data_IF_888065920099
#
_entry.id   IF_888065920099
#
_cell.length_a   1.000
_cell.length_b   1.000
_cell.length_c   1.000
_cell.angle_alpha   90.00
_cell.angle_beta   90.00
_cell.angle_gamma   90.00
#
_symmetry.space_group_name_H-M   'P 1'
#
loop_
_entity.id
_entity.type
_entity.pdbx_description
1 polymer ?
#
# COMPACT_ATOMS: atom_id res chain seq x y z
N UNK A 1 8.98 -14.54 2.52
CA UNK A 1 7.99 -13.52 3.30
C UNK A 1 7.33 -12.71 2.52
N UNK A 2 5.94 -12.12 2.71
CA UNK A 2 5.32 -11.24 1.55
C UNK A 2 5.72 -9.83 1.77
N UNK A 3 6.37 -9.67 3.03
CA UNK A 3 6.95 -8.09 3.24
C UNK A 3 8.65 -7.87 2.35
N UNK A 4 8.81 -9.14 1.84
CA UNK A 4 10.26 -9.28 1.66
C UNK A 4 10.07 -8.62 0.28
N UNK A 5 9.09 -9.58 -0.54
CA UNK A 5 8.46 -9.26 -2.01
C UNK A 5 7.84 -8.15 -2.07
N UNK A 6 7.58 -7.20 -1.37
CA UNK A 6 7.50 -6.10 -1.68
C UNK A 6 8.79 -5.38 -1.23
N UNK A 7 9.56 -5.12 -0.27
CA UNK A 7 10.77 -4.82 -0.56
C UNK A 7 11.71 -5.21 -2.03
N UNK A 8 11.44 -6.32 -2.63
CA UNK A 8 11.97 -6.74 -3.71
C UNK A 8 11.91 -5.75 -4.90
N UNK A 9 10.50 -5.58 -4.72
CA UNK A 9 9.63 -4.77 -5.89
C UNK A 9 9.52 -3.11 -5.80
N UNK A 10 9.33 -2.78 -4.52
CA UNK A 10 9.26 -0.79 -4.32
C UNK A 10 10.51 -0.75 -3.37
N UNK A 11 11.44 -1.35 -3.44
CA UNK A 11 12.50 -0.91 -2.24
C UNK A 11 12.57 -1.26 -0.99
N UNK A 12 13.71 -1.00 -0.04
CA UNK A 12 13.85 -1.56 1.49
C UNK A 12 12.74 -0.95 2.16
N UNK A 13 12.28 -1.42 3.19
CA UNK A 13 11.44 -0.71 4.03
C UNK A 13 12.48 0.29 5.13
N UNK A 14 11.65 0.89 5.58
CA UNK A 14 12.30 1.95 6.63
C UNK A 14 12.58 1.00 8.19
N UNK A 15 14.04 0.93 8.03
CA UNK A 15 14.48 -0.01 9.46
C UNK A 15 14.31 0.89 11.17
N UNK A 16 14.23 2.03 11.09
CA UNK A 16 13.80 2.55 11.86
C UNK A 16 12.63 2.12 13.02
N UNK A 17 11.65 1.44 11.70
CA UNK A 17 10.48 1.10 12.71
C UNK A 17 10.56 -0.44 12.78
N UNK A 18 10.03 -0.84 13.75
CA UNK A 18 10.19 -2.70 14.21
C UNK A 18 8.83 -3.03 13.91
N UNK A 19 8.76 -4.31 13.71
CA UNK A 19 7.50 -4.82 12.81
C UNK A 19 7.01 -5.90 14.41
N UNK A 20 5.90 -5.46 14.65
CA UNK A 20 5.43 -6.43 15.82
C UNK A 20 5.27 -8.03 15.16
N UNK A 21 5.96 -8.76 16.03
CA UNK A 21 6.02 -10.60 15.11
C UNK A 21 4.12 -11.02 15.66
N UNK A 22 3.68 -10.21 16.77
CA UNK A 22 1.80 -10.83 16.39
C UNK A 22 1.03 -10.22 15.79
N UNK A 23 0.55 -10.73 14.84
CA UNK A 23 -0.15 -9.77 14.11
C UNK A 23 -1.52 -10.46 14.79
N UNK A 24 -2.39 -9.20 15.08
CA UNK A 24 -3.72 -9.17 15.76
C UNK A 24 -4.79 -8.97 14.24
N UNK A 25 -6.05 -9.33 15.09
CA UNK A 25 -7.68 -9.96 14.30
C UNK A 25 -8.24 -9.11 14.65
N UNK A 26 -9.71 -8.72 14.14
CA UNK A 26 -10.92 -8.20 14.66
C UNK A 26 -11.57 -7.98 13.68
N UNK A 27 -13.13 -7.67 13.72
CA UNK A 27 -13.92 -7.47 12.51
C UNK A 27 -13.81 -6.02 11.80
N UNK A 28 -13.06 -5.44 11.80
CA UNK A 28 -12.59 -3.97 11.09
C UNK A 28 -11.87 -4.13 9.96
N UNK A 29 -11.74 -3.26 9.52
CA UNK A 29 -11.10 -3.18 8.12
C UNK A 29 -9.79 -3.68 8.75
N UNK A 30 -8.56 -4.02 7.76
CA UNK A 30 -7.66 -4.06 8.16
C UNK A 30 -6.73 -3.07 8.03
N UNK A 31 -5.75 -2.96 8.99
CA UNK A 31 -4.60 -1.57 8.93
C UNK A 31 -3.07 -1.54 9.37
N UNK A 32 -2.12 -0.79 9.42
CA UNK A 32 -1.03 -1.11 10.12
C UNK A 32 -1.24 0.28 11.12
N UNK A 33 -1.29 0.10 12.64
CA UNK A 33 -1.26 0.76 13.58
C UNK A 33 0.42 1.25 13.91
N UNK A 34 0.64 2.77 14.02
CA UNK A 34 2.54 3.39 14.14
C UNK A 34 2.62 3.36 15.99
N UNK A 35 2.87 2.71 16.88
CA UNK A 35 3.04 3.34 17.94
C UNK A 35 4.20 3.79 18.32
N UNK A 36 4.72 5.38 18.30
CA UNK A 36 5.79 6.09 18.09
C UNK A 36 6.41 6.16 19.29
N UNK A 37 5.18 5.75 20.52
CA UNK A 37 5.43 5.76 21.96
C UNK A 37 5.95 4.63 22.27
N UNK A 38 6.00 3.66 21.81
CA UNK A 38 6.55 2.28 21.47
C UNK A 38 7.78 1.98 20.59
N UNK A 39 8.63 2.77 21.07
CA UNK A 39 10.01 2.62 19.69
C UNK A 39 9.61 2.36 18.10
N UNK A 40 8.37 2.85 18.09
CA UNK A 40 8.37 3.20 16.62
C UNK A 40 7.59 1.96 15.81
N UNK A 41 7.22 1.27 16.71
CA UNK A 41 6.48 0.00 16.85
C UNK A 41 4.99 -0.31 15.67
N UNK A 42 5.34 -0.80 14.82
CA UNK A 42 4.40 -0.84 13.64
C UNK A 42 3.59 -2.59 14.32
N UNK A 43 2.22 -2.64 14.49
CA UNK A 43 1.17 -3.69 14.80
C UNK A 43 0.21 -3.81 13.25
N UNK A 44 0.04 -4.79 12.65
CA UNK A 44 -0.70 -5.19 11.85
C UNK A 44 -2.16 -5.40 12.53
N UNK A 45 -3.01 -5.11 12.12
CA UNK A 45 -4.57 -5.61 11.96
C UNK A 45 -5.04 -5.87 10.75
N UNK A 46 -5.32 -7.51 10.74
CA UNK A 46 -5.84 -8.06 9.58
C UNK A 46 -7.76 -8.11 9.91
N UNK A 47 -8.55 -8.61 9.23
CA UNK A 47 -9.57 -9.32 9.92
C UNK A 47 -9.66 -10.45 10.04
N UNK A 48 -11.03 -10.74 10.90
CA UNK A 48 -11.10 -12.48 11.40
C UNK A 48 -11.04 -13.31 10.28
N UNK A 49 -11.37 -12.39 9.56
CA UNK A 49 -11.41 -13.74 7.75
C UNK A 49 -10.08 -14.27 7.58
N UNK A 50 -9.04 -13.52 7.98
CA UNK A 50 -7.48 -13.68 7.34
C UNK A 50 -7.11 -14.70 8.61
N UNK A 51 -8.03 -14.65 9.68
CA UNK A 51 -7.37 -16.35 10.40
C UNK A 51 -8.00 -17.66 10.20
N UNK A 52 -8.80 -17.64 9.01
CA UNK A 52 -10.06 -18.75 8.89
C UNK A 52 -9.58 -19.31 7.06
N UNK A 53 -8.98 -18.11 6.53
CA UNK A 53 -8.79 -18.35 4.85
C UNK A 53 -7.52 -18.10 4.52
N UNK A 54 -6.74 -18.52 3.89
CA UNK A 54 -5.47 -17.81 3.29
C UNK A 54 -5.19 -17.36 2.03
N UNK A 55 -6.37 -16.91 1.00
CA UNK A 55 -6.69 -15.90 0.28
C UNK A 55 -7.09 -14.89 1.07
N UNK A 56 -7.72 -14.64 1.96
CA UNK A 56 -8.11 -13.33 2.65
C UNK A 56 -6.82 -12.73 3.80
N UNK A 57 -5.92 -13.92 3.97
CA UNK A 57 -4.48 -13.48 4.81
C UNK A 57 -3.84 -13.15 3.68
N UNK A 58 -3.65 -13.34 2.54
CA UNK A 58 -2.74 -12.95 1.54
C UNK A 58 -2.78 -12.05 1.53
N UNK A 59 -4.43 -11.73 0.59
CA UNK A 59 -4.56 -10.30 0.10
C UNK A 59 -4.48 -9.43 1.44
N UNK A 60 -5.03 -8.91 2.93
CA UNK A 60 -4.97 -8.35 3.66
C UNK A 60 -3.66 -8.01 4.27
N UNK A 61 -2.41 -9.05 4.21
CA UNK A 61 -1.12 -9.11 4.72
C UNK A 61 -0.55 -8.22 3.27
N UNK A 62 -0.75 -8.62 2.35
CA UNK A 62 0.25 -8.42 0.90
C UNK A 62 -0.49 -6.67 1.00
N UNK A 63 -1.58 -6.77 1.38
CA UNK A 63 -1.99 -4.97 1.32
C UNK A 63 -1.34 -3.95 2.21
N UNK A 64 -1.34 -4.85 3.66
CA UNK A 64 -0.63 -3.66 5.12
C UNK A 64 1.05 -3.83 5.03
N UNK A 65 1.52 -4.57 4.16
CA UNK A 65 2.90 -4.83 3.43
C UNK A 65 3.17 -3.77 2.88
N UNK A 66 2.62 -3.01 1.99
CA UNK A 66 3.02 -1.82 1.45
C UNK A 66 3.22 -0.84 1.94
N UNK A 67 2.30 -0.36 3.08
CA UNK A 67 2.02 0.67 4.37
C UNK A 67 3.52 0.39 5.07
N UNK A 68 4.01 -1.23 6.02
CA UNK A 68 4.88 -0.95 6.15
C UNK A 68 6.40 -0.87 5.53
N UNK A 69 6.15 -0.47 4.18
CA UNK A 69 7.44 -0.39 3.54
C UNK A 69 8.08 1.42 4.25
N UNK A 70 7.13 2.26 4.55
CA UNK A 70 7.36 3.56 5.09
C UNK A 70 6.19 3.98 6.04
N UNK A 71 6.15 3.68 7.29
CA UNK A 71 4.73 3.00 8.24
C UNK A 71 4.29 5.08 8.23
N UNK A 72 2.82 5.45 7.88
CA UNK A 72 2.84 6.93 8.83
C UNK A 72 1.40 6.61 9.86
N UNK A 73 1.64 7.94 10.68
CA UNK A 73 0.49 8.02 11.55
C UNK A 73 -0.69 9.00 10.78
N UNK A 74 -0.56 8.93 9.61
CA UNK A 74 -1.73 9.60 8.84
C UNK A 74 -1.99 8.77 7.71
N UNK A 75 -3.36 9.29 7.37
CA UNK A 75 -4.43 8.12 5.77
C UNK A 75 -3.21 7.99 4.82
N UNK A 76 -3.33 7.18 4.49
CA UNK A 76 -2.58 6.71 3.15
C UNK A 76 -3.37 7.66 1.75
N UNK A 77 -2.35 7.82 0.85
CA UNK A 77 -2.72 8.85 -0.19
C UNK A 77 -3.66 7.80 -1.18
N UNK A 78 -4.21 7.94 -1.98
CA UNK A 78 -4.58 7.00 -2.70
C UNK A 78 -3.79 6.58 -4.13
N UNK A 79 -2.87 7.07 -4.40
CA UNK A 79 -1.67 6.61 -4.76
C UNK A 79 -1.08 5.46 -3.87
N UNK A 80 -0.97 5.78 -2.72
CA UNK A 80 -0.77 4.66 -2.13
C UNK A 80 -1.10 3.05 -2.17
N UNK A 81 -2.84 3.46 -1.78
CA UNK A 81 -3.69 2.48 -1.39
C UNK A 81 -3.60 1.87 -2.89
N UNK A 82 -3.46 2.13 -3.96
CA UNK A 82 -3.51 2.12 -5.04
C UNK A 82 -3.04 0.72 -5.62
N UNK A 83 -1.37 0.91 -4.78
CA UNK A 83 -0.26 0.09 -4.80
C UNK A 83 -0.68 -0.96 -4.12
N UNK A 84 -0.95 -0.68 -2.69
CA UNK A 84 -1.42 -1.50 -1.84
C UNK A 84 -2.58 -2.61 -2.34
N UNK A 85 -3.65 -1.77 -3.34
CA UNK A 85 -4.18 -3.36 -3.74
C UNK A 85 -3.92 -3.98 -5.04
N UNK A 86 -3.00 -3.31 -5.71
CA UNK A 86 -2.26 -4.25 -6.90
C UNK A 86 -1.34 -4.64 -6.49
N UNK A 87 -0.36 -4.63 -5.38
CA UNK A 87 0.44 -6.21 -4.99
C UNK A 87 -0.45 -6.50 -4.40
N UNK A 88 -1.05 -6.69 -3.22
CA UNK A 88 -2.42 -7.82 -2.87
C UNK A 88 -2.81 -8.75 -3.93
N UNK A 89 -3.79 -8.11 -5.41
CA UNK A 89 -3.83 -9.01 -6.69
C UNK A 89 -2.82 -9.70 -7.01
N UNK A 90 -1.48 -9.07 -6.82
CA UNK A 90 -0.17 -9.92 -7.47
C UNK A 90 -0.50 -10.75 -6.94
N UNK A 91 0.13 -10.79 -5.48
CA UNK A 91 0.27 -11.45 -4.64
C UNK A 91 -0.67 -13.00 -4.84
N UNK A 92 -1.98 -12.54 -4.42
CA UNK A 92 -3.05 -13.53 -4.57
C UNK A 92 -2.81 -14.16 -6.27
N UNK A 93 -2.33 -13.73 -7.47
CA UNK A 93 -2.30 -14.17 -8.31
C UNK A 93 -0.98 -15.21 -8.39
N UNK A 94 -0.11 -14.77 -7.85
CA UNK A 94 1.16 -15.35 -7.66
C UNK A 94 1.03 -17.20 -6.98
N UNK A 95 0.48 -16.67 -5.88
CA UNK A 95 0.08 -18.10 -5.25
C UNK A 95 -1.24 -19.35 -5.49
N UNK A 96 -1.87 -18.15 -6.36
CA UNK A 96 -3.11 -18.96 -7.28
C UNK A 96 -4.29 -18.72 -5.78
N UNK A 97 -4.32 -17.73 -5.45
CA UNK A 97 -5.60 -17.45 -4.56
C UNK A 97 -6.47 -16.91 -5.46
N UNK A 98 -7.85 -17.07 -5.27
CA UNK A 98 -8.94 -16.14 -5.69
C UNK A 98 -9.73 -15.26 -4.42
N UNK A 99 -9.01 -13.80 -5.21
CA UNK A 99 -9.27 -12.68 -4.73
C UNK A 99 -10.49 -12.06 -5.18
N UNK A 100 -11.12 -11.32 -4.19
CA UNK A 100 -12.46 -10.52 -4.95
C UNK A 100 -12.27 -9.10 -5.80
N UNK A 101 -12.34 -8.94 -6.21
CA UNK A 101 -12.20 -7.45 -7.66
C UNK A 101 -12.19 -6.28 -6.16
N UNK A 102 -11.20 -4.76 -5.92
CA UNK A 102 -11.17 -4.01 -5.26
C UNK A 102 -12.79 -3.16 -5.37
N UNK A 103 -13.11 -2.60 -4.29
CA UNK A 103 -14.60 -1.90 -4.43
C UNK A 103 -14.62 -0.49 -3.98
N UNK A 104 -15.60 0.27 -3.87
CA UNK A 104 -15.78 1.51 -3.56
C UNK A 104 -14.56 2.74 -3.38
N UNK A 105 -13.61 2.91 -2.53
CA UNK A 105 -12.49 4.07 -2.86
C UNK A 105 -10.98 2.80 -3.07
N UNK A 106 -11.14 2.12 -2.85
CA UNK A 106 -10.34 1.09 -2.95
C UNK A 106 -9.80 0.58 -4.77
N UNK A 107 -10.99 0.46 -5.20
CA UNK A 107 -11.12 0.22 -6.72
C UNK A 107 -11.07 1.53 -7.69
N UNK A 108 -11.24 2.92 -7.04
CA UNK A 108 -10.74 4.01 -7.46
C UNK A 108 -9.35 4.41 -7.69
N UNK A 109 -8.98 4.00 -6.59
CA UNK A 109 -7.46 4.07 -5.94
C UNK A 109 -6.67 3.55 -7.58
N UNK A 110 -6.86 1.60 -7.18
CA UNK A 110 -6.34 1.10 -8.28
C UNK A 110 -6.64 1.53 -9.61
N UNK A 111 -7.76 1.75 -10.27
CA UNK A 111 -7.80 2.32 -11.73
C UNK A 111 -6.85 3.50 -11.93
N UNK A 112 -6.97 4.84 -10.95
CA UNK A 112 -6.29 5.78 -10.47
C UNK A 112 -5.03 5.41 -11.45
N UNK A 113 -4.23 4.06 -10.70
CA UNK A 113 -2.81 3.74 -10.51
C UNK A 113 -2.48 3.48 -12.17
N UNK A 114 -3.75 2.49 -12.36
CA UNK A 114 -3.05 2.04 -14.03
C UNK A 114 -3.24 3.26 -14.91
N UNK A 115 -3.44 4.31 -15.14
CA UNK A 115 -3.47 5.51 -15.93
C UNK A 115 -2.12 5.55 -16.27
N UNK A 116 -0.98 5.65 -15.07
CA UNK A 116 0.27 5.59 -15.32
C UNK A 116 1.05 5.20 -16.23
N UNK A 117 1.35 5.23 -16.72
CA UNK A 117 1.69 4.46 -18.42
C UNK A 117 2.85 3.24 -17.94
N UNK A 118 3.55 3.34 -17.24
CA UNK A 118 4.92 2.64 -16.60
C UNK A 118 3.95 1.24 -15.66
N UNK A 119 5.31 0.40 -15.65
CA UNK A 119 4.53 -0.53 -14.51
C UNK A 119 4.62 -0.07 -13.25
N UNK A 120 4.01 -0.69 -12.27
CA UNK A 120 3.85 -0.22 -10.81
C UNK A 120 4.85 -0.37 -10.29
N UNK A 121 5.93 -1.73 -9.98
CA UNK A 121 7.17 -1.37 -9.42
C UNK A 121 8.24 -0.74 -9.86
N UNK A 122 8.15 0.31 -11.43
CA UNK A 122 9.14 0.86 -12.13
C UNK A 122 8.53 2.25 -11.25
N UNK A 123 7.17 2.24 -11.32
CA UNK A 123 6.39 3.97 -10.75
C UNK A 123 6.56 4.50 -9.45
N UNK A 124 6.69 2.74 -8.52
CA UNK A 124 6.86 3.25 -6.88
C UNK A 124 8.54 3.22 -6.72
N UNK A 125 9.25 2.83 -7.72
CA UNK A 125 11.05 2.85 -7.15
C UNK A 125 10.62 4.47 -7.65
N UNK A 126 10.78 5.10 -8.39
CA UNK A 126 10.91 6.26 -9.24
C UNK A 126 10.04 7.18 -8.27
N UNK A 127 9.00 7.23 -7.89
CA UNK A 127 8.94 7.82 -6.55
C UNK A 127 9.51 7.75 -5.16
N UNK A 128 10.15 6.52 -5.02
CA UNK A 128 10.70 6.09 -3.18
C UNK A 128 12.45 7.04 -3.72
N UNK A 129 12.76 6.92 -4.49
CA UNK A 129 13.83 7.84 -4.82
C UNK A 129 14.14 9.17 -4.41
N UNK A 130 12.70 9.70 -4.71
CA UNK A 130 13.15 11.27 -4.00
C UNK A 130 12.10 11.57 -3.25
N UNK A 131 11.42 10.42 -2.62
CA UNK A 131 10.02 10.66 -1.29
C UNK A 131 10.34 9.37 -1.02
N UNK A 132 10.78 9.14 -0.21
CA UNK A 132 10.86 8.02 0.90
C UNK A 132 9.15 6.93 1.16
N UNK A 133 8.41 8.22 1.05
CA UNK A 133 6.80 7.36 1.29
C UNK A 133 5.99 7.96 0.25
N UNK A 134 4.64 7.52 -0.47
CA UNK A 134 3.95 7.74 -1.76
C UNK A 134 2.84 8.13 -0.88
N UNK A 135 3.31 9.01 0.13
CA UNK A 135 1.93 10.60 0.55
C UNK A 135 2.49 11.76 0.76
N UNK A 136 3.81 11.52 0.14
CA UNK A 136 4.74 12.85 0.61
C UNK A 136 4.75 13.80 -0.67
N UNK A 137 4.19 12.66 -1.24
CA UNK A 137 4.48 13.97 -3.03
C UNK A 137 3.22 14.70 -3.46
N UNK A 138 3.21 15.58 -3.43
CA UNK A 138 2.04 16.50 -4.13
C UNK A 138 1.85 16.51 -5.79
N UNK A 139 0.50 16.71 -6.50
CA UNK A 139 0.14 16.57 -7.94
C UNK A 139 1.12 17.33 -8.79
N UNK A 140 1.76 18.16 -8.27
CA UNK A 140 2.93 18.85 -9.71
C UNK A 140 4.26 18.14 -9.67
N UNK A 141 4.58 17.64 -8.53
CA UNK A 141 5.65 16.76 -8.58
C UNK A 141 5.52 15.32 -9.25
N UNK A 142 4.41 14.65 -9.04
CA UNK A 142 3.60 13.30 -10.19
C UNK A 142 3.40 13.62 -11.24
N UNK A 143 3.05 15.15 -11.88
CA UNK A 143 3.02 15.43 -13.12
C UNK A 143 4.72 15.46 -13.87
N UNK A 144 5.56 15.90 -12.65
CA UNK A 144 6.61 16.53 -13.46
C UNK A 144 7.04 15.13 -13.60
N UNK A 145 7.05 14.13 -12.88
CA UNK A 145 7.56 12.51 -12.74
C UNK A 145 6.83 11.86 -13.83
N UNK A 146 5.21 11.86 -14.34
CA UNK A 146 5.00 10.97 -14.98
C UNK A 146 4.40 12.12 -16.22
N UNK A 147 4.66 12.88 -17.04
CA UNK A 147 4.11 14.16 -17.95
C UNK A 147 2.54 13.41 -18.17
N UNK A 148 2.52 12.37 -18.84
CA UNK A 148 1.28 11.50 -19.57
C UNK A 148 -0.05 11.38 -18.37
N UNK A 149 0.01 11.72 -17.21
CA UNK A 149 -0.54 11.79 -16.36
C UNK A 149 -1.59 13.41 -16.31
N UNK A 150 -2.94 13.36 -16.46
CA UNK A 150 -3.27 14.79 -16.30
C UNK A 150 -3.40 15.33 -14.42
N UNK A 151 -3.31 16.31 -15.02
CA UNK A 151 -3.28 17.15 -13.27
C UNK A 151 -4.60 16.95 -12.98
N UNK A 152 -6.05 16.47 -13.10
CA UNK A 152 -6.60 16.13 -12.44
C UNK A 152 -6.63 14.40 -11.74
N UNK A 153 -5.99 13.94 -12.53
CA UNK A 153 -5.84 12.24 -12.15
C UNK A 153 -4.58 12.70 -11.38
N UNK A 154 -3.68 13.37 -11.31
CA UNK A 154 -2.55 13.68 -10.24
C UNK A 154 -2.95 14.21 -9.08
N UNK A 155 -3.81 15.07 -9.13
CA UNK A 155 -4.68 15.93 -7.66
C UNK A 155 -5.43 14.99 -6.97
N UNK A 156 -6.04 13.56 -7.57
CA UNK A 156 -6.27 12.61 -6.89
C UNK A 156 -5.83 11.19 -6.61
N UNK A 157 -4.92 11.38 -7.23
CA UNK A 157 -4.09 10.21 -6.69
C UNK A 157 -3.31 10.71 -4.86
N UNK A 158 -2.53 12.08 -5.09
CA UNK A 158 -2.11 12.50 -4.20
C UNK A 158 -3.25 12.77 -2.76
N UNK A 159 -4.14 12.71 -3.06
CA UNK A 159 -5.46 13.13 -2.24
C UNK A 159 -5.18 11.43 -0.92
N UNK A 160 -5.37 12.32 0.14
CA UNK A 160 -5.93 11.51 1.51
C UNK A 160 -6.82 10.54 1.48
N UNK A 161 -6.68 9.01 1.30
CA UNK A 161 -8.12 8.28 1.61
C UNK A 161 -8.43 8.55 3.11
N UNK A 162 -9.69 9.61 3.43
CA UNK A 162 -10.41 9.29 4.72
C UNK A 162 -11.42 7.83 4.47
N UNK A 163 -11.31 7.26 5.89
CA UNK A 163 -11.78 6.16 6.52
C UNK A 163 -13.09 6.52 7.18
#
# INVERSE_FOLDING_TARGET
MIISEAEELFGARDTSFSINEVILYHNKTPRVVVATELNNLCIVYLSDGSQKRWDCFMYEMAHESVHLLNPQKISASYLEEGVAVWFSMMMCKKYSYVCNKPTGKYRQAYELLLKISDDVPSVVRIIREKFPNLTDLNADDLQTTFPSLTRLDAKRLVRRMEY
#
